data_IF_325058371001
#
_entry.id   IF_325058371001
#
_cell.length_a   1.000
_cell.length_b   1.000
_cell.length_c   1.000
_cell.angle_alpha   90.00
_cell.angle_beta   90.00
_cell.angle_gamma   90.00
#
_symmetry.space_group_name_H-M   'P 1'
#
loop_
_entity.id
_entity.type
_entity.pdbx_description
1 polymer ?
#
# COMPACT_ATOMS: atom_id res chain seq x y z
N UNK A 1 15.12 26.56 -10.65
CA UNK A 1 14.99 25.37 -10.51
C UNK A 1 14.50 25.26 -9.13
N UNK A 2 13.07 24.12 -8.57
CA UNK A 2 12.72 23.79 -7.50
C UNK A 2 13.75 22.70 -7.32
N UNK A 3 14.24 23.02 -6.52
CA UNK A 3 15.43 21.64 -5.39
C UNK A 3 13.95 21.13 -4.50
N UNK A 4 13.04 19.69 -5.26
CA UNK A 4 12.44 18.90 -4.45
C UNK A 4 13.29 17.81 -4.52
N UNK A 5 13.89 18.24 -2.93
CA UNK A 5 14.40 16.93 -2.14
C UNK A 5 13.31 16.00 -1.87
N UNK A 6 13.03 15.57 -2.65
CA UNK A 6 12.33 14.11 -2.46
C UNK A 6 13.02 13.55 -0.89
N UNK A 7 11.65 13.48 -0.45
CA UNK A 7 12.16 12.73 1.12
C UNK A 7 11.95 11.38 0.71
N UNK A 8 13.05 10.56 1.44
CA UNK A 8 13.51 9.12 1.44
C UNK A 8 12.12 8.39 1.62
N UNK A 9 11.98 7.27 1.01
CA UNK A 9 10.87 6.31 0.69
C UNK A 9 9.46 6.62 2.23
N UNK A 10 8.56 6.71 1.84
CA UNK A 10 7.27 6.45 2.99
C UNK A 10 7.43 5.27 4.06
N UNK A 11 7.70 6.07 5.09
CA UNK A 11 7.68 5.35 6.59
C UNK A 11 6.10 5.03 6.82
N UNK A 12 6.14 3.18 6.28
CA UNK A 12 5.03 2.64 6.51
C UNK A 12 4.50 2.06 7.35
N UNK A 13 3.39 2.55 8.74
CA UNK A 13 3.70 1.90 9.85
C UNK A 13 1.97 1.07 9.57
N UNK A 14 2.39 -0.19 9.08
CA UNK A 14 1.30 -1.53 8.80
C UNK A 14 1.54 -2.36 10.18
N UNK A 15 0.67 -3.11 10.78
CA UNK A 15 0.97 -4.00 11.62
C UNK A 15 1.21 -5.61 10.49
N UNK A 16 1.94 -5.96 11.31
CA UNK A 16 2.57 -7.79 10.85
C UNK A 16 1.68 -8.86 10.69
N UNK A 17 0.53 -8.83 11.38
CA UNK A 17 -0.61 -9.41 11.34
C UNK A 17 -2.34 -8.88 11.37
N UNK A 18 -2.89 -9.25 10.30
CA UNK A 18 -4.66 -8.91 10.49
C UNK A 18 -5.39 -9.62 9.87
N UNK A 19 -6.32 -9.40 9.83
CA UNK A 19 -7.55 -10.56 9.57
C UNK A 19 -7.78 -10.20 8.49
N UNK A 20 -8.55 -10.89 7.49
CA UNK A 20 -9.95 -10.48 6.38
C UNK A 20 -10.78 -9.78 6.72
N UNK A 21 -11.26 -8.85 6.52
CA UNK A 21 -12.36 -7.89 7.02
C UNK A 21 -11.94 -6.58 7.94
N UNK A 22 -10.54 -6.73 8.44
CA UNK A 22 -10.31 -5.35 9.32
C UNK A 22 -9.75 -4.21 8.53
N UNK A 23 -10.20 -3.22 8.68
CA UNK A 23 -9.74 -1.32 8.48
C UNK A 23 -8.25 -1.46 8.57
N UNK A 24 -7.41 -1.30 8.26
CA UNK A 24 -6.17 -0.25 8.39
C UNK A 24 -5.46 0.59 7.86
N UNK A 25 -4.60 1.69 8.77
CA UNK A 25 -4.34 2.51 8.34
C UNK A 25 -3.08 2.35 7.61
N UNK A 26 -2.60 3.53 6.36
CA UNK A 26 -1.04 3.56 6.02
C UNK A 26 -0.98 5.05 5.90
N UNK A 27 -0.12 5.53 6.93
CA UNK A 27 0.43 6.57 6.80
C UNK A 27 1.95 7.11 6.08
N UNK A 28 1.92 7.96 5.85
CA UNK A 28 3.08 8.39 4.52
C UNK A 28 3.31 9.76 4.35
N UNK A 29 4.50 10.20 4.06
CA UNK A 29 4.87 11.84 3.95
C UNK A 29 3.97 12.21 2.74
N UNK A 30 3.05 13.32 2.11
CA UNK A 30 2.81 13.51 1.65
C UNK A 30 3.01 14.18 -0.50
N UNK A 31 4.71 13.33 -0.28
CA UNK A 31 5.00 14.67 -1.34
C UNK A 31 4.93 13.27 -2.67
N UNK A 32 4.57 12.08 -2.86
CA UNK A 32 3.91 11.31 -3.66
C UNK A 32 3.89 10.13 -3.71
N UNK A 33 3.51 9.76 -2.35
CA UNK A 33 3.24 8.12 -1.97
C UNK A 33 1.48 7.93 -2.32
N UNK A 34 1.01 9.25 -2.49
CA UNK A 34 -1.00 8.96 -2.41
C UNK A 34 -1.47 9.98 -3.82
N UNK A 35 -0.73 10.74 -4.23
CA UNK A 35 -0.54 11.78 -5.02
C UNK A 35 -1.12 11.37 -6.76
N UNK A 36 -1.56 9.96 -6.31
CA UNK A 36 -1.73 9.50 -7.77
C UNK A 36 -1.81 7.76 -7.50
N UNK A 37 -1.97 7.28 -6.26
CA UNK A 37 -2.31 6.51 -5.94
C UNK A 37 -3.70 5.64 -6.46
N UNK A 38 -4.05 4.80 -6.78
CA UNK A 38 -5.81 4.36 -7.07
C UNK A 38 -5.73 3.04 -6.59
N UNK A 39 -4.87 2.22 -6.11
CA UNK A 39 -5.02 0.61 -5.47
C UNK A 39 -4.09 0.45 -4.81
N UNK A 40 -4.03 -0.78 -4.09
CA UNK A 40 -3.25 -1.27 -3.29
C UNK A 40 -3.30 -2.69 -4.08
N UNK A 41 -2.11 -3.45 -3.95
CA UNK A 41 -1.59 -4.39 -4.63
C UNK A 41 -1.32 -5.78 -3.48
N UNK A 42 -1.50 -6.29 -3.36
CA UNK A 42 -1.81 -7.64 -2.54
C UNK A 42 -0.88 -8.67 -3.24
N UNK A 43 0.49 -9.32 -3.14
CA UNK A 43 0.51 -10.41 -3.64
C UNK A 43 1.67 -11.24 -3.08
N UNK A 44 1.34 -12.74 -2.85
CA UNK A 44 2.77 -13.50 -2.48
C UNK A 44 4.03 -13.68 -2.88
N UNK A 45 4.04 -13.39 -4.40
CA UNK A 45 5.24 -14.04 -4.91
C UNK A 45 4.86 -14.74 -6.09
N UNK A 46 5.51 -15.21 -7.06
CA UNK A 46 5.32 -16.47 -8.17
C UNK A 46 4.16 -16.20 -8.99
N UNK A 47 3.32 -17.04 -8.83
CA UNK A 47 2.02 -17.35 -9.65
C UNK A 47 1.33 -17.28 -9.15
N UNK A 48 0.84 -16.18 -7.56
CA UNK A 48 -0.48 -15.59 -7.41
C UNK A 48 -0.87 -14.72 -7.83
N UNK A 49 -2.50 -14.72 -8.25
CA UNK A 49 -2.32 -13.99 -8.88
C UNK A 49 -2.96 -12.87 -7.76
N UNK A 50 -2.39 -11.26 -8.20
CA UNK A 50 -2.43 -10.64 -7.09
C UNK A 50 -3.85 -10.29 -7.03
N UNK A 51 -4.39 -9.40 -5.60
CA UNK A 51 -5.48 -8.94 -5.51
C UNK A 51 -5.72 -7.51 -4.95
N UNK A 52 -6.34 -6.90 -6.24
CA UNK A 52 -6.50 -5.55 -6.25
C UNK A 52 -7.59 -5.13 -5.03
N UNK A 53 -7.25 -3.99 -4.39
CA UNK A 53 -8.14 -3.20 -3.29
C UNK A 53 -8.20 -2.08 -3.50
N UNK A 54 -9.27 -1.30 -3.46
CA UNK A 54 -9.06 0.07 -3.32
C UNK A 54 -8.63 0.95 -1.64
N UNK A 55 -8.94 1.87 -1.71
CA UNK A 55 -8.46 2.99 -0.25
C UNK A 55 -9.14 4.00 -0.13
N UNK A 56 -9.49 3.99 0.71
CA UNK A 56 -10.62 5.68 1.27
C UNK A 56 -9.22 6.53 1.76
N UNK A 57 -9.24 8.04 1.80
CA UNK A 57 -8.45 8.97 2.29
C UNK A 57 -8.87 9.15 3.24
N UNK A 58 -8.43 9.18 4.37
CA UNK A 58 -8.70 9.53 5.61
C UNK A 58 -7.89 11.22 5.63
N UNK A 59 -6.97 11.75 5.43
CA UNK A 59 -6.02 12.78 5.11
C UNK A 59 -5.45 12.60 4.08
N UNK A 60 -4.44 14.05 4.38
CA UNK A 60 -3.50 14.24 3.12
C UNK A 60 -2.41 13.03 3.43
N UNK A 61 -1.74 12.25 4.88
CA UNK A 61 -0.97 11.38 4.99
C UNK A 61 -1.39 9.95 4.94
N UNK A 62 -2.56 9.73 5.29
CA UNK A 62 -3.48 8.67 5.55
C UNK A 62 -4.47 8.33 5.04
N UNK A 63 -4.11 6.46 4.31
CA UNK A 63 -5.10 5.93 4.02
C UNK A 63 -5.56 5.30 4.51
N UNK A 64 -6.80 4.83 4.69
CA UNK A 64 -7.72 3.61 4.86
C UNK A 64 -8.10 2.47 4.04
N UNK A 65 -7.77 0.97 4.34
CA UNK A 65 -8.01 -0.36 3.33
C UNK A 65 -8.95 -1.33 3.86
N UNK A 66 -9.68 -1.76 3.70
CA UNK A 66 -10.01 -3.28 4.12
C UNK A 66 -9.19 -4.40 3.69
N UNK A 67 -8.70 -5.13 4.74
CA UNK A 67 -7.71 -5.98 4.17
C UNK A 67 -8.79 -7.35 3.46
N UNK A 68 -7.99 -7.84 2.32
CA UNK A 68 -8.76 -8.64 1.47
C UNK A 68 -9.08 -9.87 1.71
N UNK A 69 -9.35 -10.69 1.34
CA UNK A 69 -9.65 -12.60 1.76
C UNK A 69 -8.20 -12.99 0.71
N UNK A 70 -7.33 -12.47 1.00
CA UNK A 70 -5.72 -13.09 0.71
C UNK A 70 -4.71 -13.60 1.81
N UNK A 71 -5.74 -14.45 2.63
CA UNK A 71 -4.87 -15.43 3.93
C UNK A 71 -3.46 -15.65 3.56
N UNK A 72 -2.80 -15.69 4.49
CA UNK A 72 -0.93 -15.60 3.69
C UNK A 72 -0.29 -14.71 4.44
N UNK A 73 0.71 -14.93 3.88
CA UNK A 73 2.23 -13.71 4.00
C UNK A 73 2.05 -12.79 2.58
N UNK A 74 1.85 -11.60 3.00
CA UNK A 74 1.72 -10.69 1.24
C UNK A 74 2.40 -9.85 1.69
N UNK A 75 2.77 -9.17 0.23
CA UNK A 75 3.81 -8.04 0.42
C UNK A 75 2.33 -7.02 -0.34
N UNK A 76 2.61 -5.81 0.36
CA UNK A 76 1.82 -4.70 0.06
C UNK A 76 2.13 -4.05 -0.80
N UNK A 77 1.99 -3.40 -1.90
CA UNK A 77 2.68 -2.08 -2.42
C UNK A 77 1.24 -1.11 -3.64
N UNK A 78 1.77 0.03 -3.35
CA UNK A 78 1.00 1.03 -4.09
C UNK A 78 0.75 0.73 -5.61
N UNK A 79 0.42 1.02 -6.19
CA UNK A 79 0.25 1.27 -8.00
C UNK A 79 -0.65 2.55 -8.17
N UNK A 80 -0.11 2.70 -9.42
CA UNK A 80 -1.11 4.38 -10.16
C UNK A 80 -2.07 3.09 -11.40
N UNK A 81 -3.16 3.73 -11.55
CA UNK A 81 -4.35 3.64 -12.40
C UNK A 81 -3.43 3.21 -13.75
N UNK A 82 -3.89 2.16 -14.11
CA UNK A 82 -3.22 1.22 -15.15
C UNK A 82 -2.16 0.51 -14.97
N UNK A 83 -1.90 -0.25 -13.46
CA UNK A 83 -0.90 -1.62 -13.86
C UNK A 83 0.39 -0.87 -13.51
N UNK A 84 0.76 0.52 -13.55
CA UNK A 84 2.54 0.80 -13.81
C UNK A 84 2.87 1.22 -12.42
N UNK A 85 4.40 0.36 -12.18
CA UNK A 85 4.80 1.04 -10.71
C UNK A 85 4.94 2.11 -10.61
N UNK A 86 4.74 2.39 -8.91
CA UNK A 86 5.00 3.64 -8.65
C UNK A 86 6.90 4.35 -8.94
N UNK A 87 7.23 4.94 -9.29
CA UNK A 87 8.57 5.56 -9.06
C UNK A 87 9.39 5.15 -7.79
N UNK A 88 10.61 4.74 -8.14
CA UNK A 88 11.30 3.77 -7.15
C UNK A 88 11.33 4.52 -5.38
N UNK A 89 11.62 6.37 -5.78
CA UNK A 89 11.69 6.99 -4.86
C UNK A 89 10.46 6.93 -4.31
N UNK A 90 9.24 6.81 -4.65
CA UNK A 90 7.77 6.97 -3.94
C UNK A 90 7.08 5.86 -3.65
N UNK A 91 7.73 4.81 -4.48
CA UNK A 91 7.32 3.26 -3.92
C UNK A 91 7.02 2.85 -2.74
N UNK A 92 5.97 1.88 -1.79
CA UNK A 92 6.10 1.27 -0.59
C UNK A 92 6.05 -0.05 -0.82
N UNK A 93 7.08 -0.60 -0.12
CA UNK A 93 6.98 -1.74 -0.15
C UNK A 93 6.73 -2.89 1.16
N UNK A 94 5.43 -3.35 2.04
CA UNK A 94 5.12 -3.64 3.40
C UNK A 94 5.05 -4.86 3.38
N UNK A 95 5.28 -5.62 3.96
CA UNK A 95 4.95 -7.29 4.50
C UNK A 95 3.71 -7.41 5.77
N UNK A 96 2.69 -7.99 5.27
CA UNK A 96 1.33 -7.91 5.96
C UNK A 96 1.03 -9.66 6.08
N UNK A 97 1.03 -10.46 7.22
CA UNK A 97 0.48 -11.50 7.21
C UNK A 97 -1.24 -11.45 7.37
N UNK A 98 -1.92 -12.04 6.58
CA UNK A 98 -3.52 -12.49 6.55
C UNK A 98 -3.82 -13.38 7.44
N UNK A 99 -4.58 -13.03 8.00
CA UNK A 99 -5.14 -14.80 8.98
C UNK A 99 -6.60 -14.52 8.48
N UNK A 100 -7.59 -15.41 8.54
CA UNK A 100 -8.79 -15.90 8.45
C UNK A 100 -10.08 -14.58 9.73
N UNK A 101 -10.91 -14.58 8.96
CA UNK A 101 -11.73 -13.97 10.53
C UNK A 101 -11.76 -14.60 11.71
#
# INVERSE_FOLDING_TARGET
MINQKLQPKPKVDLPEQAKVGDVLTLTGSIVNAFSGLYLLHFWKGDNDAPFISGFDVVDWETISFVVPNKVGQVTVTGIYALSSSLPEEVQFLASLTIESA
#
